data_IF_733746567900
#
_entry.id   IF_733746567900
#
_cell.length_a   1.000
_cell.length_b   1.000
_cell.length_c   1.000
_cell.angle_alpha   90.00
_cell.angle_beta   90.00
_cell.angle_gamma   90.00
#
_symmetry.space_group_name_H-M   'P 1'
#
loop_
_entity.id
_entity.type
_entity.pdbx_description
1 polymer ?
#
# COMPACT_ATOMS: atom_id res chain seq x y z
N UNK A 1 20.44 -16.51 -2.98
CA UNK A 1 20.78 -16.57 -1.85
C UNK A 1 22.07 -17.16 -1.27
N UNK A 2 23.28 -16.43 -0.65
CA UNK A 2 24.39 -17.34 -0.18
C UNK A 2 24.32 -18.12 1.46
N UNK A 3 24.36 -19.34 1.59
CA UNK A 3 24.45 -20.15 2.63
C UNK A 3 25.17 -19.24 3.85
N UNK A 4 24.71 -18.86 4.98
CA UNK A 4 25.49 -18.38 6.04
C UNK A 4 26.15 -19.36 6.53
N UNK A 5 26.32 -20.61 6.68
CA UNK A 5 26.83 -21.72 7.19
C UNK A 5 28.22 -22.18 6.35
N UNK A 6 28.24 -22.39 4.87
CA UNK A 6 28.97 -22.99 4.09
C UNK A 6 29.42 -21.70 2.87
N UNK A 7 28.67 -20.94 2.63
CA UNK A 7 28.83 -19.64 1.90
C UNK A 7 28.94 -20.33 0.15
N UNK A 8 27.87 -21.70 0.17
CA UNK A 8 27.33 -21.89 -0.90
C UNK A 8 26.07 -21.10 -1.81
N UNK A 9 26.22 -21.03 -2.65
CA UNK A 9 24.51 -19.96 -3.73
C UNK A 9 23.94 -21.19 -3.41
N UNK A 10 22.29 -20.65 -3.41
CA UNK A 10 21.52 -21.29 -2.94
C UNK A 10 20.29 -20.70 -4.14
N UNK A 11 19.52 -21.30 -4.57
CA UNK A 11 18.19 -20.86 -4.98
C UNK A 11 17.19 -20.15 -4.01
N UNK A 12 16.50 -18.87 -4.95
CA UNK A 12 16.22 -18.55 -3.39
C UNK A 12 14.32 -19.27 -3.24
N UNK A 13 13.98 -20.25 -4.15
CA UNK A 13 13.13 -21.13 -4.14
C UNK A 13 13.02 -22.02 -2.48
N UNK A 14 14.82 -22.59 -2.45
CA UNK A 14 15.17 -23.28 -1.23
C UNK A 14 15.54 -23.15 0.12
N UNK A 15 14.01 -23.92 0.86
CA UNK A 15 14.17 -23.95 2.00
C UNK A 15 15.67 -24.75 2.69
N UNK A 16 16.10 -25.62 2.24
CA UNK A 16 17.42 -25.84 2.68
C UNK A 16 18.60 -25.96 1.87
N UNK A 17 19.36 -26.03 2.66
CA UNK A 17 20.90 -25.55 1.61
C UNK A 17 21.06 -26.76 1.03
N UNK A 18 21.63 -27.05 -0.43
CA UNK A 18 22.11 -28.19 -1.13
C UNK A 18 23.20 -29.06 -0.64
N UNK A 19 24.22 -28.21 -0.24
CA UNK A 19 25.44 -28.58 0.07
C UNK A 19 25.63 -28.80 1.33
N UNK A 20 25.23 -28.03 2.94
CA UNK A 20 25.44 -28.45 3.86
C UNK A 20 24.36 -29.07 4.25
N UNK A 21 22.79 -29.20 4.20
CA UNK A 21 21.65 -29.52 4.57
C UNK A 21 21.11 -28.67 5.72
N UNK A 22 21.26 -27.12 6.18
CA UNK A 22 21.77 -26.35 7.17
C UNK A 22 19.80 -26.04 6.59
N UNK A 23 19.13 -25.47 7.18
CA UNK A 23 17.91 -24.80 6.90
C UNK A 23 18.19 -23.44 6.44
N UNK A 24 17.86 -22.71 5.59
CA UNK A 24 18.06 -21.34 5.10
C UNK A 24 17.11 -20.23 5.75
N UNK A 25 17.48 -19.12 6.07
CA UNK A 25 17.07 -18.02 6.31
C UNK A 25 15.66 -18.14 5.60
N UNK A 26 14.43 -17.93 5.96
CA UNK A 26 13.42 -17.57 5.03
C UNK A 26 13.29 -16.15 4.58
N UNK A 27 13.06 -15.06 3.28
CA UNK A 27 12.68 -14.32 3.17
C UNK A 27 11.28 -13.87 3.65
N UNK A 28 11.45 -12.54 4.40
CA UNK A 28 10.61 -12.48 4.98
C UNK A 28 9.35 -11.68 4.53
N UNK A 29 8.09 -12.18 4.36
CA UNK A 29 7.46 -11.78 3.24
C UNK A 29 7.09 -10.27 3.58
N UNK A 30 7.64 -9.35 2.75
CA UNK A 30 7.32 -7.56 2.90
C UNK A 30 5.77 -7.58 2.75
N UNK A 31 5.39 -7.73 3.94
CA UNK A 31 3.68 -7.66 4.36
C UNK A 31 3.50 -6.41 3.47
N UNK A 32 2.54 -6.70 2.40
CA UNK A 32 2.06 -5.80 1.09
C UNK A 32 1.34 -4.78 2.03
N UNK A 33 1.78 -3.21 2.13
CA UNK A 33 1.15 -2.55 2.59
C UNK A 33 -0.36 -2.29 1.76
N UNK A 34 -1.30 -2.62 2.93
CA UNK A 34 -2.80 -2.96 2.47
C UNK A 34 -3.23 -1.81 2.07
N UNK A 35 -3.45 -0.86 0.82
CA UNK A 35 -3.70 0.37 0.57
C UNK A 35 -5.00 0.38 1.62
N UNK A 36 -5.61 1.46 2.21
CA UNK A 36 -7.02 1.43 2.90
C UNK A 36 -7.68 1.76 1.34
N UNK A 37 -8.37 0.35 1.29
CA UNK A 37 -9.82 0.32 0.67
C UNK A 37 -10.98 0.36 1.31
N UNK A 38 -11.58 1.44 0.43
CA UNK A 38 -13.42 1.38 1.41
C UNK A 38 -14.37 0.92 0.00
N UNK A 39 -15.03 0.40 0.09
CA UNK A 39 -15.51 -0.66 -1.09
C UNK A 39 -15.10 -0.59 -2.51
N UNK A 40 -13.84 -1.47 -2.12
CA UNK A 40 -13.08 -1.56 -3.17
C UNK A 40 -12.16 -0.35 -3.86
N UNK A 41 -12.41 0.88 -3.59
CA UNK A 41 -11.78 1.92 -4.23
C UNK A 41 -10.75 2.78 -2.95
N UNK A 42 -9.37 3.13 -3.52
CA UNK A 42 -8.72 3.70 -2.41
C UNK A 42 -9.25 4.94 -1.61
N UNK A 43 -9.11 4.79 -0.20
CA UNK A 43 -9.58 5.98 0.14
C UNK A 43 -9.22 7.36 -0.21
N UNK A 44 -8.70 7.41 -1.19
CA UNK A 44 -8.03 9.26 -1.79
C UNK A 44 -9.21 9.83 -2.47
N UNK A 45 -10.00 8.69 -2.90
CA UNK A 45 -11.12 9.07 -4.11
C UNK A 45 -12.18 9.40 -3.08
N UNK A 46 -12.20 8.51 -2.35
CA UNK A 46 -13.61 9.42 -1.23
C UNK A 46 -13.58 10.90 -0.54
N UNK A 47 -12.12 10.57 0.21
CA UNK A 47 -11.78 12.40 0.72
C UNK A 47 -11.82 13.29 -0.84
N UNK A 48 -11.39 13.01 -2.17
CA UNK A 48 -11.67 13.79 -3.33
C UNK A 48 -13.14 14.23 -3.45
N UNK A 49 -13.82 12.95 -3.68
CA UNK A 49 -15.33 12.94 -3.76
C UNK A 49 -16.01 13.73 -2.81
N UNK A 50 -15.58 13.98 -1.12
CA UNK A 50 -16.46 14.74 -0.43
C UNK A 50 -15.77 15.96 -0.40
N UNK A 51 -14.75 16.36 -0.28
CA UNK A 51 -14.81 17.94 -1.27
C UNK A 51 -14.94 18.45 -2.10
N UNK A 52 -15.30 17.56 -3.47
CA UNK A 52 -15.71 18.28 -4.55
C UNK A 52 -17.39 18.56 -3.94
N UNK A 53 -18.08 17.56 -3.05
CA UNK A 53 -19.92 17.54 -2.75
C UNK A 53 -19.53 19.25 -1.65
N UNK A 54 -18.49 18.95 -0.72
CA UNK A 54 -18.29 20.08 -0.12
C UNK A 54 -18.60 21.27 -0.57
N UNK A 55 -17.76 21.50 -2.39
CA UNK A 55 -17.18 22.87 -2.59
C UNK A 55 -18.41 23.22 -3.95
N UNK A 56 -19.46 22.39 -3.59
CA UNK A 56 -20.53 22.32 -4.95
C UNK A 56 -22.22 22.77 -4.00
N UNK A 57 -21.29 22.09 -2.83
CA UNK A 57 -22.94 22.56 -1.60
C UNK A 57 -22.75 23.84 -1.01
N UNK A 58 -21.53 24.16 -0.23
CA UNK A 58 -21.09 24.83 0.52
C UNK A 58 -20.36 26.17 -0.31
N UNK A 59 -19.98 25.85 -1.78
CA UNK A 59 -19.45 27.15 -2.52
C UNK A 59 -20.28 28.21 -2.84
N UNK A 60 -21.16 27.87 -3.46
CA UNK A 60 -22.90 28.49 -3.46
C UNK A 60 -23.25 29.42 -2.30
N UNK A 61 -22.64 29.32 -1.07
CA UNK A 61 -23.23 29.93 0.18
C UNK A 61 -21.92 30.59 0.21
N UNK A 62 -20.73 30.66 0.09
CA UNK A 62 -19.78 31.25 0.31
C UNK A 62 -19.30 32.39 -0.65
N UNK A 63 -19.81 32.03 -1.47
CA UNK A 63 -19.07 32.83 -2.96
C UNK A 63 -20.61 33.62 -3.30
N UNK A 64 -21.55 33.47 -2.52
CA UNK A 64 -22.84 34.51 -2.53
C UNK A 64 -22.22 35.73 -2.76
N UNK A 65 -22.40 36.76 -3.24
CA UNK A 65 -21.91 38.66 -2.63
C UNK A 65 -23.65 38.46 -2.15
N UNK A 66 -23.54 39.25 -1.08
CA UNK A 66 -24.87 39.85 -0.71
C UNK A 66 -25.36 40.92 -1.01
N UNK A 67 -25.88 40.41 -2.54
CA UNK A 67 -27.19 41.81 -3.63
C UNK A 67 -26.66 41.35 -4.82
N UNK A 68 -26.99 40.40 -5.57
CA UNK A 68 -27.76 40.02 -6.36
C UNK A 68 -29.66 40.25 -6.16
N UNK A 69 -29.95 41.09 -7.25
CA UNK A 69 -31.52 41.03 -6.89
C UNK A 69 -32.69 40.04 -7.36
#
# INVERSE_FOLDING_TARGET
>A
MDCPNCNTWNPDDKDVCWRCQEPLPKPEEKKKRRSLSLFGMPIWLWIALAVFIAVTVLGPYLLRPAGLP
#
